data_IF_539240929562
#
_entry.id   IF_539240929562
#
_cell.length_a   1.000
_cell.length_b   1.000
_cell.length_c   1.000
_cell.angle_alpha   90.00
_cell.angle_beta   90.00
_cell.angle_gamma   90.00
#
_symmetry.space_group_name_H-M   'P 1'
#
loop_
_entity.id
_entity.type
_entity.pdbx_description
1 polymer ?
#
# COMPACT_ATOMS: atom_id res chain seq x y z
N UNK A 1 12.25 60.58 -25.05
CA UNK A 1 11.35 59.17 -25.14
C UNK A 1 11.24 58.28 -25.76
N UNK A 2 12.42 56.69 -25.11
CA UNK A 2 12.97 56.23 -25.66
C UNK A 2 12.70 54.40 -25.14
N UNK A 3 11.60 53.96 -26.13
CA UNK A 3 10.95 53.00 -26.41
C UNK A 3 10.71 52.99 -27.36
N UNK A 4 11.96 51.61 -28.35
CA UNK A 4 11.42 51.11 -29.57
C UNK A 4 12.81 50.17 -29.52
N UNK A 5 12.06 48.54 -29.71
CA UNK A 5 12.97 47.82 -29.81
C UNK A 5 13.29 46.51 -28.38
N UNK A 6 11.86 46.16 -27.63
CA UNK A 6 11.84 45.37 -26.72
C UNK A 6 12.02 43.94 -27.64
N UNK A 7 13.35 43.34 -27.51
CA UNK A 7 13.64 41.92 -28.68
C UNK A 7 12.52 40.83 -28.63
N UNK A 8 11.96 40.81 -28.98
CA UNK A 8 10.92 39.65 -29.19
C UNK A 8 10.83 38.35 -28.31
N UNK A 9 12.38 37.86 -28.44
CA UNK A 9 12.95 37.00 -27.79
C UNK A 9 12.87 37.01 -26.07
N UNK A 10 12.87 37.76 -25.53
CA UNK A 10 12.72 38.32 -24.58
C UNK A 10 10.73 38.78 -23.82
N UNK A 11 10.30 38.57 -24.83
CA UNK A 11 8.68 38.11 -24.55
C UNK A 11 8.03 36.85 -24.07
N UNK A 12 8.86 36.17 -25.40
CA UNK A 12 8.65 34.60 -25.28
C UNK A 12 9.28 33.99 -24.34
N UNK A 13 10.93 34.46 -24.01
CA UNK A 13 11.25 33.80 -22.30
C UNK A 13 11.09 34.72 -20.96
N UNK A 14 10.52 35.39 -20.84
CA UNK A 14 9.53 36.05 -19.80
C UNK A 14 8.26 35.37 -20.01
N UNK A 15 7.26 34.88 -21.12
CA UNK A 15 6.39 34.14 -20.66
C UNK A 15 6.47 32.86 -20.35
N UNK A 16 7.54 32.19 -20.88
CA UNK A 16 7.97 30.92 -20.68
C UNK A 16 7.92 30.52 -18.98
N UNK A 17 8.85 31.29 -18.69
CA UNK A 17 9.33 31.07 -16.79
C UNK A 17 7.86 31.62 -16.21
N UNK A 18 7.11 33.03 -16.44
CA UNK A 18 6.11 33.17 -15.79
C UNK A 18 5.39 31.72 -15.76
N UNK A 19 4.88 31.04 -17.19
CA UNK A 19 4.22 30.44 -17.23
C UNK A 19 4.50 28.40 -16.51
N UNK A 20 5.47 28.59 -16.59
CA UNK A 20 6.51 27.36 -15.45
C UNK A 20 6.03 27.69 -14.36
N UNK A 21 6.50 29.18 -13.70
CA UNK A 21 6.44 29.65 -12.23
C UNK A 21 4.48 29.38 -11.70
N UNK A 22 3.79 30.04 -12.63
CA UNK A 22 2.53 29.64 -11.99
C UNK A 22 1.63 28.34 -12.36
N UNK A 23 2.18 27.08 -13.36
CA UNK A 23 2.69 25.84 -13.01
C UNK A 23 2.89 25.54 -11.40
N UNK A 24 4.00 25.77 -11.22
CA UNK A 24 4.67 25.62 -10.03
C UNK A 24 4.09 26.06 -8.74
N UNK A 25 3.40 26.85 -8.45
CA UNK A 25 2.68 27.64 -7.38
C UNK A 25 0.89 26.94 -7.58
N UNK A 26 0.08 26.01 -8.26
CA UNK A 26 -0.73 25.51 -8.57
C UNK A 26 -0.75 24.81 -7.26
N UNK A 27 -1.63 24.64 -6.22
CA UNK A 27 -1.65 24.25 -5.11
C UNK A 27 -1.74 22.30 -5.27
N UNK A 28 -0.71 21.95 -5.11
CA UNK A 28 -0.81 20.32 -5.86
C UNK A 28 -1.97 19.57 -4.42
N UNK A 29 -2.64 18.94 -4.88
CA UNK A 29 -3.66 17.86 -3.91
C UNK A 29 -2.29 17.46 -3.21
N UNK A 30 -2.34 18.20 -1.60
CA UNK A 30 -1.85 16.70 -1.10
C UNK A 30 -2.19 15.50 -0.97
N UNK A 31 -1.99 14.27 -1.39
CA UNK A 31 -2.39 13.13 -1.12
C UNK A 31 -1.47 13.01 -0.29
N UNK A 32 -2.66 13.14 1.41
CA UNK A 32 -2.05 12.47 2.97
C UNK A 32 -2.42 11.26 2.16
N UNK A 33 -1.42 10.30 2.23
CA UNK A 33 -1.57 8.80 2.99
C UNK A 33 -1.89 8.71 3.96
N UNK A 34 -3.32 8.88 4.51
CA UNK A 34 -3.98 8.79 6.05
C UNK A 34 -3.41 6.82 5.61
N UNK A 35 -2.06 6.72 5.99
CA UNK A 35 -1.77 5.22 6.13
C UNK A 35 -3.19 4.73 7.22
N UNK A 36 -4.15 3.99 6.94
CA UNK A 36 -4.93 3.31 7.68
C UNK A 36 -4.40 2.99 9.05
N UNK A 37 -4.31 3.52 10.06
CA UNK A 37 -3.67 3.15 11.47
C UNK A 37 -4.31 1.97 12.31
N UNK A 38 -5.47 1.53 11.71
CA UNK A 38 -5.88 0.19 11.61
C UNK A 38 -5.10 -0.52 10.99
N UNK A 39 -4.13 -1.85 11.52
CA UNK A 39 -4.50 -2.93 10.57
C UNK A 39 -5.49 -3.67 9.79
N UNK A 40 -6.09 -3.83 8.67
CA UNK A 40 -6.99 -3.63 7.83
C UNK A 40 -7.49 -5.76 8.32
N UNK A 41 -6.39 -6.54 8.44
CA UNK A 41 -5.87 -7.70 8.89
C UNK A 41 -4.98 -8.29 9.74
N UNK A 42 -5.60 -9.14 11.04
CA UNK A 42 -5.34 -9.80 11.42
C UNK A 42 -4.15 -11.02 10.71
N UNK A 43 -2.75 -11.06 11.15
CA UNK A 43 -1.84 -12.52 11.00
C UNK A 43 -1.89 -13.12 11.89
N UNK A 44 -1.89 -14.47 11.47
CA UNK A 44 -1.07 -16.14 12.50
C UNK A 44 -0.75 -16.60 11.84
N UNK A 45 0.72 -16.91 12.79
CA UNK A 45 1.56 -17.76 12.40
C UNK A 45 1.32 -19.15 12.94
N UNK A 46 1.27 -19.84 12.84
CA UNK A 46 1.07 -21.70 13.30
C UNK A 46 2.04 -22.47 12.59
N UNK A 47 2.51 -22.89 13.46
CA UNK A 47 3.77 -23.89 13.40
C UNK A 47 3.15 -25.38 13.29
N UNK A 48 3.04 -25.91 12.30
CA UNK A 48 2.23 -27.24 12.40
C UNK A 48 3.43 -28.80 12.33
N UNK A 49 3.13 -29.53 12.48
CA UNK A 49 3.66 -30.78 12.44
C UNK A 49 3.25 -31.13 10.43
N UNK A 50 4.33 -32.19 9.90
CA UNK A 50 3.97 -32.28 8.71
C UNK A 50 3.08 -33.29 8.23
N UNK A 51 2.14 -33.51 9.11
CA UNK A 51 1.11 -34.62 8.93
C UNK A 51 -0.02 -34.20 8.03
N UNK A 52 -0.74 -34.81 7.35
CA UNK A 52 -2.00 -34.56 7.35
C UNK A 52 -3.44 -34.05 7.91
N UNK A 53 -2.84 -35.19 8.83
CA UNK A 53 -3.83 -34.67 9.89
C UNK A 53 -4.06 -33.61 10.61
N UNK A 54 -2.92 -33.48 11.63
CA UNK A 54 -2.88 -32.16 12.19
C UNK A 54 -2.90 -30.70 11.40
N UNK A 55 -2.39 -30.83 9.81
CA UNK A 55 -2.59 -29.61 9.07
C UNK A 55 -4.00 -29.59 8.63
N UNK A 56 -5.05 -30.77 8.34
CA UNK A 56 -6.36 -30.41 8.23
C UNK A 56 -7.20 -30.07 9.22
N UNK A 57 -6.52 -30.42 10.27
CA UNK A 57 -7.12 -30.03 11.74
C UNK A 57 -7.49 -28.55 12.03
N UNK A 58 -6.06 -28.35 11.72
CA UNK A 58 -6.01 -26.74 12.04
C UNK A 58 -6.28 -25.71 10.56
N UNK A 59 -6.70 -26.28 9.63
CA UNK A 59 -7.22 -25.81 8.51
C UNK A 59 -8.45 -25.80 8.54
N UNK A 60 -9.32 -27.18 9.36
CA UNK A 60 -10.79 -26.94 9.99
C UNK A 60 -11.00 -26.00 10.67
N UNK A 61 -9.91 -26.05 12.09
CA UNK A 61 -10.30 -24.76 13.25
C UNK A 61 -10.66 -23.29 12.88
N UNK A 62 -9.56 -22.81 11.93
CA UNK A 62 -9.21 -21.48 11.74
C UNK A 62 -10.36 -21.51 10.66
N UNK A 63 -10.82 -22.28 9.58
CA UNK A 63 -11.54 -21.93 8.65
C UNK A 63 -12.97 -21.62 8.95
N UNK A 64 -13.35 -22.67 10.28
CA UNK A 64 -15.02 -22.30 11.34
C UNK A 64 -14.99 -21.15 11.75
N UNK A 65 -13.66 -20.75 12.28
CA UNK A 65 -12.93 -19.31 12.99
C UNK A 65 -12.97 -17.88 11.74
N UNK A 66 -13.73 -18.66 10.56
CA UNK A 66 -13.63 -17.24 9.52
C UNK A 66 -12.01 -16.65 9.04
N UNK A 67 -11.18 -17.60 9.86
CA UNK A 67 -9.42 -17.19 9.06
C UNK A 67 -9.55 -17.78 7.72
N UNK A 68 -8.59 -16.93 6.51
CA UNK A 68 -8.44 -17.36 5.27
C UNK A 68 -7.05 -17.78 5.63
N UNK A 69 -6.93 -19.16 4.32
CA UNK A 69 -5.36 -18.84 4.57
C UNK A 69 -4.69 -18.29 3.48
N UNK A 70 -3.41 -17.69 4.12
CA UNK A 70 -3.23 -16.60 3.25
C UNK A 70 -1.62 -17.20 2.57
N UNK A 71 -0.73 -18.18 3.53
CA UNK A 71 0.43 -18.55 3.16
C UNK A 71 0.55 -19.83 3.68
N UNK A 72 1.19 -20.93 3.11
CA UNK A 72 1.65 -22.23 3.25
C UNK A 72 3.28 -22.14 2.98
N UNK A 73 4.19 -22.03 4.44
CA UNK A 73 5.81 -21.72 4.00
C UNK A 73 5.91 -23.52 4.61
N UNK A 74 6.24 -24.11 3.41
CA UNK A 74 6.80 -25.49 3.64
C UNK A 74 8.77 -25.50 3.96
N UNK A 75 9.26 -24.60 4.97
CA UNK A 75 10.09 -24.46 4.81
C UNK A 75 11.01 -25.63 4.96
N UNK A 76 11.59 -25.95 6.35
CA UNK A 76 12.83 -27.12 6.43
C UNK A 76 11.29 -28.35 6.93
N UNK A 77 11.14 -29.43 5.89
CA UNK A 77 9.85 -29.99 5.47
C UNK A 77 9.88 -30.76 7.20
N UNK A 78 10.26 -31.01 8.09
CA UNK A 78 9.94 -30.71 9.56
C UNK A 78 9.09 -30.05 10.22
N UNK A 79 8.78 -28.56 9.80
CA UNK A 79 7.90 -27.90 10.20
C UNK A 79 6.83 -26.35 9.55
N UNK A 80 6.36 -27.24 8.49
CA UNK A 80 5.46 -26.28 7.99
C UNK A 80 4.50 -25.59 8.55
N UNK A 81 4.65 -23.94 7.97
CA UNK A 81 4.37 -22.85 8.79
C UNK A 81 2.74 -22.65 8.02
N UNK A 82 2.01 -22.64 8.62
CA UNK A 82 0.47 -21.93 7.94
C UNK A 82 0.34 -20.78 8.59
N UNK A 83 0.02 -19.53 7.57
CA UNK A 83 -0.41 -18.21 7.89
C UNK A 83 -1.40 -18.38 7.28
N UNK A 84 -2.28 -17.43 8.39
CA UNK A 84 -4.25 -16.93 8.36
C UNK A 84 -3.87 -15.74 8.46
N UNK A 85 -5.16 -14.78 7.68
CA UNK A 85 -5.26 -14.03 7.60
C UNK A 85 -6.84 -13.67 8.12
N UNK A 86 -7.22 -12.63 8.90
CA UNK A 86 -8.98 -12.36 9.27
C UNK A 86 -9.06 -10.52 8.94
N UNK A 87 -10.00 -10.33 8.41
CA UNK A 87 -10.32 -8.99 8.52
C UNK A 87 -10.77 -8.68 9.71
N UNK A 88 -10.14 -7.45 10.29
CA UNK A 88 -10.39 -7.11 11.63
C UNK A 88 -11.48 -5.77 10.97
N UNK A 89 -13.07 -6.40 11.74
CA UNK A 89 -14.39 -5.66 11.52
C UNK A 89 -13.72 -4.09 11.96
N UNK A 90 -14.36 -3.45 11.08
CA UNK A 90 -14.05 -1.89 11.76
C UNK A 90 -15.05 -1.43 12.59
N UNK A 91 -13.92 -1.27 14.06
CA UNK A 91 -14.88 -0.58 14.88
C UNK A 91 -16.40 0.23 14.71
N UNK A 92 -17.17 -0.03 15.75
CA UNK A 92 -18.37 0.29 15.55
C UNK A 92 -18.45 2.06 15.43
#
# INVERSE_FOLDING_TARGET
MTVRNLPRWLLFGAGCLLLGLALALRPTPVVSLVLSTQPRFEYRVLEVLPDTRSIQAVLTEYGQARWELAVVEMGDLQTPRLIFKKGVPAAP
#
